data_IF_834228912891
#
_entry.id   IF_834228912891
#
_cell.length_a   1.000
_cell.length_b   1.000
_cell.length_c   1.000
_cell.angle_alpha   90.00
_cell.angle_beta   90.00
_cell.angle_gamma   90.00
#
_symmetry.space_group_name_H-M   'P 1'
#
loop_
_entity.id
_entity.type
_entity.pdbx_description
1 polymer ?
#
# COMPACT_ATOMS: atom_id res chain seq x y z
N UNK A 1 -12.28 21.88 -37.38
CA UNK A 1 -11.88 22.81 -38.25
C UNK A 1 -11.78 22.50 -39.57
N UNK A 2 -11.94 20.65 -40.17
CA UNK A 2 -11.93 19.65 -41.51
C UNK A 2 -13.62 20.28 -41.50
N UNK A 3 -14.61 19.80 -40.63
CA UNK A 3 -16.23 20.13 -41.06
C UNK A 3 -16.74 21.51 -41.68
N UNK A 4 -15.91 22.47 -40.77
CA UNK A 4 -16.07 23.78 -41.62
C UNK A 4 -15.96 23.90 -42.83
N UNK A 5 -14.42 23.60 -43.14
CA UNK A 5 -14.00 23.20 -44.65
C UNK A 5 -14.82 22.36 -45.38
N UNK A 6 -15.69 21.08 -45.35
CA UNK A 6 -16.59 20.47 -46.03
C UNK A 6 -17.71 21.27 -46.37
N UNK A 7 -18.27 22.21 -44.96
CA UNK A 7 -19.49 22.41 -44.96
C UNK A 7 -19.14 23.93 -46.44
N UNK A 8 -18.19 24.16 -46.46
CA UNK A 8 -17.71 25.51 -47.03
C UNK A 8 -17.59 25.10 -48.98
N UNK A 9 -17.25 23.57 -49.02
CA UNK A 9 -17.11 22.99 -50.07
C UNK A 9 -18.64 22.94 -50.71
N UNK A 10 -19.19 22.17 -49.97
CA UNK A 10 -20.57 21.51 -50.29
C UNK A 10 -21.67 22.73 -50.96
N UNK A 11 -21.10 23.83 -50.35
CA UNK A 11 -22.18 25.53 -50.38
C UNK A 11 -21.59 25.90 -51.55
N UNK A 12 -20.42 25.60 -52.51
CA UNK A 12 -19.23 25.60 -53.42
C UNK A 12 -19.99 25.23 -54.76
N UNK A 13 -20.37 23.72 -54.58
CA UNK A 13 -21.00 23.38 -55.76
C UNK A 13 -22.45 23.17 -55.64
N UNK A 14 -23.19 23.61 -54.86
CA UNK A 14 -24.44 24.27 -54.83
C UNK A 14 -25.27 25.33 -55.76
N UNK A 15 -23.65 26.35 -55.85
CA UNK A 15 -23.90 27.54 -56.73
C UNK A 15 -23.47 27.64 -58.05
N UNK A 16 -23.26 26.31 -58.42
CA UNK A 16 -23.05 25.95 -60.04
C UNK A 16 -21.84 26.98 -60.30
N UNK A 17 -20.92 26.87 -59.32
CA UNK A 17 -19.63 27.75 -59.20
C UNK A 17 -18.54 26.68 -60.48
N UNK A 18 -18.31 25.40 -61.04
CA UNK A 18 -17.71 24.07 -61.01
C UNK A 18 -18.48 23.52 -62.26
N UNK A 19 -18.14 23.65 -63.47
CA UNK A 19 -18.58 22.64 -64.62
C UNK A 19 -18.67 21.69 -64.39
N UNK A 20 -19.83 21.11 -65.23
CA UNK A 20 -20.76 20.18 -64.65
C UNK A 20 -20.17 18.44 -64.72
N UNK A 21 -19.12 18.41 -64.63
CA UNK A 21 -18.49 17.10 -65.38
C UNK A 21 -17.79 16.16 -63.80
N UNK A 22 -17.46 16.75 -62.62
CA UNK A 22 -16.67 16.15 -61.36
C UNK A 22 -17.55 15.28 -60.41
N UNK A 23 -16.78 14.07 -60.25
CA UNK A 23 -17.75 13.55 -59.28
C UNK A 23 -17.46 13.63 -57.35
N UNK A 24 -17.12 15.07 -57.41
CA UNK A 24 -16.77 15.71 -56.40
C UNK A 24 -17.70 15.74 -55.61
N UNK A 25 -18.65 15.43 -55.46
CA UNK A 25 -19.55 15.26 -54.66
C UNK A 25 -20.00 13.86 -54.25
N UNK A 26 -19.48 13.03 -54.81
CA UNK A 26 -19.41 11.68 -54.17
C UNK A 26 -18.29 11.06 -53.32
N UNK A 27 -17.37 11.97 -54.00
CA UNK A 27 -15.77 12.08 -52.79
C UNK A 27 -15.93 12.72 -51.84
N UNK A 28 -16.73 13.95 -51.64
CA UNK A 28 -17.34 14.82 -50.26
C UNK A 28 -17.57 13.20 -49.55
N UNK A 29 -18.73 12.81 -49.53
CA UNK A 29 -19.73 12.25 -49.01
C UNK A 29 -18.94 11.10 -48.12
N UNK A 30 -18.44 10.24 -49.45
CA UNK A 30 -17.24 9.13 -48.79
C UNK A 30 -16.06 9.72 -47.93
N UNK A 31 -15.61 10.98 -48.15
CA UNK A 31 -14.45 11.12 -46.95
C UNK A 31 -15.39 12.17 -45.83
N UNK A 32 -16.65 12.62 -45.88
CA UNK A 32 -17.46 12.64 -44.58
C UNK A 32 -17.59 11.18 -43.62
N UNK A 33 -18.01 10.11 -44.46
CA UNK A 33 -18.13 8.95 -43.82
C UNK A 33 -17.16 8.20 -43.14
N UNK A 34 -15.97 8.59 -43.60
CA UNK A 34 -14.61 7.91 -43.28
C UNK A 34 -14.28 8.69 -42.34
N UNK A 35 -14.22 10.26 -42.40
CA UNK A 35 -14.28 10.84 -40.69
C UNK A 35 -14.66 10.68 -39.79
N UNK A 36 -16.22 10.61 -40.39
CA UNK A 36 -17.03 9.79 -38.98
C UNK A 36 -16.81 8.45 -38.38
N UNK A 37 -16.36 7.57 -39.07
CA UNK A 37 -15.89 6.20 -38.74
C UNK A 37 -14.27 6.05 -37.88
N UNK A 38 -13.82 7.18 -38.56
CA UNK A 38 -12.24 7.27 -37.60
C UNK A 38 -12.12 6.93 -35.78
N UNK A 39 -11.08 6.15 -35.35
CA UNK A 39 -11.01 6.29 -34.25
C UNK A 39 -10.07 7.10 -33.63
N UNK A 40 -10.24 7.87 -32.65
CA UNK A 40 -9.51 8.93 -31.71
C UNK A 40 -8.31 7.82 -31.19
N UNK A 41 -7.13 8.06 -32.12
CA UNK A 41 -5.85 7.74 -31.55
C UNK A 41 -5.20 7.23 -33.42
N UNK A 42 -5.89 6.58 -34.26
CA UNK A 42 -5.47 6.24 -35.62
C UNK A 42 -4.58 7.24 -36.50
N UNK A 43 -3.42 7.45 -36.36
CA UNK A 43 -2.86 8.82 -36.81
C UNK A 43 -2.87 8.66 -38.11
N UNK A 44 -2.76 7.53 -38.93
CA UNK A 44 -2.37 7.06 -40.16
C UNK A 44 -3.58 6.81 -41.06
N UNK A 45 -4.83 6.74 -40.65
CA UNK A 45 -5.82 7.00 -41.21
C UNK A 45 -6.61 8.41 -41.13
N UNK A 46 -6.31 9.21 -40.40
CA UNK A 46 -6.01 10.58 -39.87
C UNK A 46 -5.52 11.39 -41.16
N UNK A 47 -3.77 10.95 -41.23
CA UNK A 47 -3.43 11.29 -42.41
C UNK A 47 -3.80 11.37 -43.79
N UNK A 48 -4.02 10.23 -44.13
CA UNK A 48 -4.99 9.71 -45.27
C UNK A 48 -6.27 10.31 -45.82
N UNK A 49 -7.00 10.46 -44.98
CA UNK A 49 -8.14 12.02 -44.95
C UNK A 49 -7.98 13.06 -45.33
N UNK A 50 -6.68 13.57 -44.64
CA UNK A 50 -6.07 14.96 -44.89
C UNK A 50 -5.44 15.21 -46.23
N UNK A 51 -4.96 14.13 -46.58
CA UNK A 51 -4.07 14.18 -48.17
C UNK A 51 -5.13 13.64 -49.43
N UNK A 52 -5.84 13.04 -49.22
CA UNK A 52 -7.29 12.95 -49.80
C UNK A 52 -8.43 14.24 -50.25
N UNK A 53 -8.60 15.11 -48.62
CA UNK A 53 -9.11 16.02 -48.72
C UNK A 53 -8.30 17.18 -49.57
N UNK A 54 -6.65 17.62 -49.23
CA UNK A 54 -6.31 18.29 -50.04
C UNK A 54 -6.14 18.33 -51.44
N UNK A 55 -6.19 16.47 -52.27
CA UNK A 55 -6.51 16.79 -53.43
C UNK A 55 -7.87 17.50 -53.73
N UNK A 56 -8.80 16.84 -53.05
CA UNK A 56 -10.05 17.47 -53.82
C UNK A 56 -10.10 19.34 -53.59
N UNK A 57 -9.26 20.15 -52.54
CA UNK A 57 -9.06 21.42 -52.66
C UNK A 57 -8.32 21.68 -53.99
N UNK A 58 -7.35 21.11 -54.57
CA UNK A 58 -6.20 21.60 -55.48
C UNK A 58 -7.22 21.31 -57.05
N UNK A 59 -8.18 20.23 -56.99
CA UNK A 59 -8.94 19.91 -58.05
C UNK A 59 -10.29 20.86 -58.32
N UNK A 60 -10.64 21.22 -57.29
CA UNK A 60 -11.63 22.47 -57.07
C UNK A 60 -10.94 23.53 -57.46
N UNK A 61 -9.97 24.09 -56.48
CA UNK A 61 -9.00 25.26 -57.20
C UNK A 61 -9.02 25.98 -59.13
N UNK A 62 -8.53 24.27 -59.96
CA UNK A 62 -8.06 23.92 -61.03
C UNK A 62 -9.54 24.29 -61.70
N UNK A 63 -10.91 24.22 -61.41
CA UNK A 63 -11.64 24.06 -61.89
C UNK A 63 -12.84 25.58 -61.63
N UNK A 64 -12.45 26.37 -60.93
CA UNK A 64 -13.85 27.52 -60.42
C UNK A 64 -13.16 28.81 -61.56
N UNK A 65 -14.30 28.83 -62.11
CA UNK A 65 -13.98 30.47 -63.14
C UNK A 65 -14.75 31.48 -62.45
N UNK A 66 -13.72 32.48 -62.62
CA UNK A 66 -14.17 33.86 -61.67
C UNK A 66 -14.33 34.79 -63.24
N UNK A 67 -15.59 35.07 -63.07
CA UNK A 67 -15.75 36.32 -64.03
C UNK A 67 -15.42 37.45 -63.96
N UNK A 68 -14.64 37.36 -64.77
CA UNK A 68 -13.59 39.01 -64.79
C UNK A 68 -14.86 39.95 -65.50
N UNK A 69 -14.86 41.11 -64.49
CA UNK A 69 -16.40 42.42 -64.85
C UNK A 69 -15.02 43.12 -66.22
N UNK A 70 -15.43 43.24 -67.05
CA UNK A 70 -15.03 44.25 -68.37
C UNK A 70 -15.62 45.70 -68.21
N UNK A 71 -14.34 46.32 -67.74
CA UNK A 71 -14.55 48.12 -67.63
C UNK A 71 -15.31 48.27 -69.18
N UNK A 72 -16.17 49.04 -69.40
CA UNK A 72 -16.77 49.32 -70.93
C UNK A 72 -17.57 50.18 -70.74
N UNK A 73 -17.11 51.84 -70.16
CA UNK A 73 -17.45 52.85 -70.11
C UNK A 73 -16.29 53.52 -70.55
N UNK A 74 -15.70 53.97 -71.35
CA UNK A 74 -15.26 55.59 -71.99
C UNK A 74 -15.46 55.46 -73.35
N UNK A 75 -16.65 56.64 -73.66
CA UNK A 75 -17.18 56.36 -74.62
C UNK A 75 -16.91 58.70 -74.47
N UNK A 76 -15.67 58.77 -75.47
CA UNK A 76 -15.79 60.43 -75.68
C UNK A 76 -15.90 60.34 -77.21
N UNK A 77 -16.83 60.62 -77.57
CA UNK A 77 -17.28 60.89 -78.98
C UNK A 77 -16.82 62.39 -79.09
N UNK A 78 -15.85 62.63 -79.94
CA UNK A 78 -15.66 64.70 -79.92
C UNK A 78 -16.28 65.26 -81.17
N UNK A 79 -17.30 65.83 -80.45
CA UNK A 79 -18.12 66.38 -81.67
C UNK A 79 -17.61 67.98 -81.64
N UNK A 80 -16.90 68.33 -82.74
CA UNK A 80 -16.27 69.51 -83.41
C UNK A 80 -17.60 70.27 -84.43
N UNK A 81 -18.34 71.40 -82.85
CA UNK A 81 -19.20 72.51 -83.48
C UNK A 81 -18.67 73.27 -83.00
N UNK A 82 -18.05 74.15 -84.21
CA UNK A 82 -18.28 75.39 -84.75
C UNK A 82 -17.95 76.54 -83.54
N UNK A 83 -17.16 77.53 -83.97
CA UNK A 83 -16.83 78.96 -83.02
C UNK A 83 -17.94 79.84 -83.57
N UNK A 84 -18.15 80.77 -82.56
CA UNK A 84 -18.74 82.33 -82.50
C UNK A 84 -18.77 82.64 -81.37
N UNK A 85 -18.03 84.31 -81.64
CA UNK A 85 -17.27 85.18 -80.99
C UNK A 85 -18.19 85.32 -79.51
N UNK A 86 -18.08 85.12 -77.85
CA UNK A 86 -17.93 86.27 -77.10
C UNK A 86 -17.06 85.41 -75.89
N UNK A 87 -16.63 86.26 -75.20
CA UNK A 87 -15.95 86.09 -73.61
C UNK A 87 -15.05 85.50 -72.77
N UNK A 88 -13.96 85.81 -72.93
CA UNK A 88 -13.25 85.39 -71.83
C UNK A 88 -12.78 84.93 -70.18
N UNK A 89 -14.01 86.49 -69.75
CA UNK A 89 -14.45 86.23 -68.24
C UNK A 89 -15.42 84.82 -68.45
N UNK A 90 -16.45 84.92 -68.99
CA UNK A 90 -17.74 83.35 -68.58
C UNK A 90 -16.87 82.35 -68.92
N UNK A 91 -15.80 81.92 -70.34
CA UNK A 91 -15.08 80.84 -69.90
C UNK A 91 -14.10 80.38 -68.54
N UNK A 92 -13.44 81.10 -68.04
CA UNK A 92 -12.47 81.12 -67.18
C UNK A 92 -13.65 80.81 -65.44
N UNK A 93 -14.76 81.92 -65.54
CA UNK A 93 -15.55 81.41 -64.14
C UNK A 93 -16.02 79.96 -64.62
N UNK A 94 -16.55 79.47 -65.12
CA UNK A 94 -16.63 77.81 -65.99
C UNK A 94 -15.61 77.02 -65.48
N UNK A 95 -14.72 77.25 -66.17
CA UNK A 95 -13.42 76.17 -65.44
C UNK A 95 -13.33 76.76 -63.88
N UNK A 96 -13.56 77.64 -63.38
CA UNK A 96 -13.45 77.80 -62.03
C UNK A 96 -14.62 77.17 -61.08
N UNK A 97 -15.77 76.85 -61.62
CA UNK A 97 -16.81 76.27 -61.27
C UNK A 97 -16.51 74.73 -60.87
N UNK A 98 -16.37 73.89 -62.35
CA UNK A 98 -15.70 72.97 -62.66
C UNK A 98 -14.58 72.58 -61.94
N UNK A 99 -13.52 73.85 -61.49
CA UNK A 99 -12.25 73.18 -60.44
C UNK A 99 -12.77 73.00 -59.20
N UNK A 100 -14.00 73.68 -58.98
CA UNK A 100 -14.26 74.02 -57.42
C UNK A 100 -15.67 72.23 -57.40
N UNK A 101 -16.03 72.15 -58.23
CA UNK A 101 -16.79 70.94 -58.31
C UNK A 101 -15.84 69.87 -58.14
N UNK A 102 -14.79 69.30 -58.42
CA UNK A 102 -14.11 67.83 -58.67
C UNK A 102 -13.29 68.63 -57.16
N UNK A 103 -13.20 69.59 -57.09
CA UNK A 103 -12.40 69.27 -55.36
C UNK A 103 -13.64 68.90 -54.44
N UNK A 104 -15.02 69.24 -54.67
CA UNK A 104 -16.23 68.93 -53.89
C UNK A 104 -15.70 67.68 -54.16
N UNK A 105 -16.19 66.76 -55.10
CA UNK A 105 -15.91 65.43 -55.19
C UNK A 105 -15.05 64.47 -55.15
N UNK A 106 -13.71 65.41 -55.26
CA UNK A 106 -12.53 64.35 -54.74
C UNK A 106 -12.59 64.57 -52.89
N UNK A 107 -13.34 65.83 -52.33
CA UNK A 107 -13.26 65.85 -50.80
C UNK A 107 -14.58 64.39 -50.46
N UNK A 108 -15.40 64.60 -51.39
CA UNK A 108 -16.43 63.74 -50.26
C UNK A 108 -16.07 62.15 -50.78
N UNK A 109 -15.68 62.04 -51.68
CA UNK A 109 -14.95 60.51 -52.31
C UNK A 109 -14.07 60.45 -50.60
N UNK A 110 -12.88 61.23 -50.75
CA UNK A 110 -12.18 61.16 -49.62
C UNK A 110 -12.63 60.98 -47.98
N UNK A 111 -13.61 61.71 -47.90
CA UNK A 111 -14.63 61.42 -46.53
C UNK A 111 -14.98 60.42 -46.49
N UNK A 112 -15.52 59.94 -47.44
CA UNK A 112 -16.12 58.46 -47.77
C UNK A 112 -15.02 57.05 -46.95
N UNK A 113 -14.72 57.14 -48.00
CA UNK A 113 -13.00 56.23 -47.80
C UNK A 113 -12.26 56.51 -46.51
N UNK A 114 -12.17 57.51 -46.28
CA UNK A 114 -11.85 57.92 -44.77
C UNK A 114 -12.76 57.23 -43.54
N UNK A 115 -14.23 57.32 -43.80
CA UNK A 115 -15.02 56.72 -42.86
C UNK A 115 -15.11 54.81 -43.12
N UNK A 116 -15.06 54.46 -44.85
CA UNK A 116 -15.04 53.16 -44.56
C UNK A 116 -13.90 52.35 -44.18
N UNK A 117 -12.40 53.06 -43.91
CA UNK A 117 -11.21 52.70 -43.24
C UNK A 117 -11.32 52.86 -41.73
N UNK A 118 -11.67 54.00 -41.02
CA UNK A 118 -12.22 53.89 -39.48
C UNK A 118 -13.27 52.38 -39.13
N UNK A 119 -14.38 52.21 -40.12
CA UNK A 119 -15.19 51.28 -39.84
C UNK A 119 -14.48 50.24 -40.06
N UNK A 120 -13.56 49.74 -40.68
CA UNK A 120 -12.82 48.33 -40.52
C UNK A 120 -11.93 48.84 -39.54
N UNK A 121 -11.44 49.56 -39.54
CA UNK A 121 -9.58 49.94 -38.41
C UNK A 121 -10.76 49.42 -36.82
N UNK A 122 -12.04 49.75 -36.81
CA UNK A 122 -12.90 49.56 -35.62
C UNK A 122 -13.05 48.15 -35.27
N UNK A 123 -13.53 47.59 -36.60
CA UNK A 123 -14.50 46.18 -36.60
C UNK A 123 -13.09 45.68 -36.62
N UNK A 124 -11.86 45.37 -36.66
CA UNK A 124 -10.76 44.86 -36.11
C UNK A 124 -10.02 44.97 -35.21
N UNK A 125 -9.85 45.99 -34.32
CA UNK A 125 -9.53 46.76 -33.05
C UNK A 125 -10.40 45.53 -32.12
N UNK A 126 -11.55 45.53 -32.21
CA UNK A 126 -13.15 44.71 -31.76
C UNK A 126 -12.70 43.50 -31.59
N UNK A 127 -12.60 43.14 -33.30
CA UNK A 127 -11.94 41.78 -32.69
C UNK A 127 -10.51 40.99 -32.36
N UNK A 128 -9.56 42.01 -32.50
CA UNK A 128 -8.73 41.76 -31.49
C UNK A 128 -8.83 41.77 -30.39
N UNK A 129 -9.31 43.02 -29.62
CA UNK A 129 -9.71 42.84 -28.23
C UNK A 129 -10.21 41.35 -27.40
N UNK A 130 -11.45 41.20 -28.31
CA UNK A 130 -11.77 39.46 -28.02
C UNK A 130 -10.85 38.56 -28.34
N UNK A 131 -9.95 38.60 -28.49
CA UNK A 131 -9.04 37.18 -29.09
C UNK A 131 -8.34 36.95 -27.89
N UNK A 132 -7.66 38.67 -27.73
CA UNK A 132 -6.72 38.78 -26.37
C UNK A 132 -7.26 38.53 -25.34
N UNK A 133 -8.91 38.68 -24.88
CA UNK A 133 -9.09 38.32 -23.57
C UNK A 133 -9.70 37.12 -23.57
N UNK A 134 -10.30 36.29 -25.17
CA UNK A 134 -10.24 35.24 -24.77
C UNK A 134 -8.95 34.13 -24.65
N UNK A 135 -8.12 34.36 -25.41
CA UNK A 135 -6.36 33.94 -24.80
C UNK A 135 -5.82 34.46 -23.36
N UNK A 136 -6.30 35.16 -23.01
CA UNK A 136 -6.22 35.46 -21.63
C UNK A 136 -6.87 34.69 -20.84
N UNK A 137 -8.08 34.70 -21.03
CA UNK A 137 -8.80 33.47 -20.14
C UNK A 137 -8.32 31.95 -20.28
N UNK A 138 -8.07 31.87 -21.33
CA UNK A 138 -7.49 30.61 -21.74
C UNK A 138 -6.01 30.06 -20.91
N UNK A 139 -5.30 31.29 -20.99
CA UNK A 139 -4.13 30.98 -19.95
C UNK A 139 -4.23 30.82 -18.90
N UNK A 140 -5.44 31.98 -18.00
CA UNK A 140 -5.71 31.45 -16.73
C UNK A 140 -5.96 29.90 -15.86
N UNK A 141 -6.97 29.81 -17.04
CA UNK A 141 -7.47 28.02 -17.36
C UNK A 141 -6.65 27.28 -17.36
N UNK A 142 -5.59 27.13 -17.99
CA UNK A 142 -4.55 26.39 -18.05
C UNK A 142 -3.49 26.50 -16.94
N UNK A 143 -3.42 28.19 -16.37
CA UNK A 143 -2.67 27.93 -15.00
C UNK A 143 -3.09 27.46 -13.86
N UNK A 144 -4.49 27.17 -14.08
CA UNK A 144 -5.27 26.79 -12.96
C UNK A 144 -4.96 25.26 -12.62
N UNK A 145 -5.50 24.78 -13.98
CA UNK A 145 -5.25 23.34 -14.44
C UNK A 145 -3.98 22.58 -13.83
N UNK A 146 -2.74 23.22 -14.67
CA UNK A 146 -1.09 23.12 -14.01
C UNK A 146 -0.86 23.38 -12.35
N UNK A 147 -1.53 24.09 -11.91
CA UNK A 147 -1.46 24.15 -10.47
C UNK A 147 -2.25 22.95 -9.60
N UNK A 148 -3.52 22.92 -10.03
CA UNK A 148 -4.48 21.64 -9.80
C UNK A 148 -3.74 20.12 -9.46
N UNK A 149 -3.16 19.93 -11.09
CA UNK A 149 -2.35 18.61 -11.21
C UNK A 149 -1.10 18.30 -10.38
N UNK A 150 -0.62 19.70 -10.56
CA UNK A 150 0.92 19.87 -9.37
C UNK A 150 0.26 19.42 -7.71
N UNK A 151 -0.32 20.55 -7.44
CA UNK A 151 -0.89 20.13 -6.53
C UNK A 151 -1.43 18.66 -6.39
N UNK A 152 -2.38 18.27 -6.54
CA UNK A 152 -3.08 16.71 -6.86
C UNK A 152 -1.47 15.37 -6.70
N UNK A 153 -0.50 15.58 -7.82
CA UNK A 153 0.69 14.75 -8.00
C UNK A 153 1.95 14.64 -6.14
N UNK A 154 1.79 16.22 -6.21
CA UNK A 154 2.46 16.19 -4.43
C UNK A 154 1.43 15.49 -3.61
N UNK A 155 0.26 15.61 -3.03
CA UNK A 155 -0.54 15.09 -2.28
C UNK A 155 -0.47 13.73 -2.37
N UNK A 156 -0.80 13.19 -4.08
CA UNK A 156 -0.51 11.76 -4.25
C UNK A 156 0.88 11.02 -3.64
N UNK A 157 1.99 12.07 -3.89
CA UNK A 157 3.03 11.45 -3.07
C UNK A 157 3.01 11.38 -2.30
N UNK A 158 2.68 12.38 -0.99
CA UNK A 158 2.94 12.36 0.25
C UNK A 158 2.17 11.29 0.68
N UNK A 159 0.89 10.91 0.54
CA UNK A 159 -0.10 10.10 0.70
C UNK A 159 0.99 8.57 0.26
N UNK A 160 1.18 8.33 -1.21
CA UNK A 160 1.98 7.11 -1.15
C UNK A 160 3.25 7.15 -0.26
N UNK A 161 4.37 7.91 0.24
CA UNK A 161 5.56 7.90 1.40
C UNK A 161 4.95 7.25 2.91
N UNK A 162 3.37 8.00 2.84
CA UNK A 162 2.87 8.00 4.28
C UNK A 162 1.94 6.46 4.57
N UNK A 163 1.78 5.82 3.58
CA UNK A 163 1.59 4.56 3.61
C UNK A 163 2.68 3.68 3.36
N UNK A 164 3.63 3.90 2.55
CA UNK A 164 5.33 3.00 3.12
C UNK A 164 5.40 3.22 4.20
N UNK A 165 5.64 4.47 4.52
CA UNK A 165 6.15 4.03 6.21
C UNK A 165 5.26 3.48 6.84
N UNK A 166 4.39 3.78 7.01
CA UNK A 166 3.11 2.86 7.72
C UNK A 166 3.33 1.45 7.87
N UNK A 167 3.54 1.17 6.52
CA UNK A 167 3.89 -0.43 6.22
C UNK A 167 5.20 -1.14 6.68
N UNK A 168 6.29 -0.40 6.36
CA UNK A 168 7.34 -0.32 6.69
C UNK A 168 7.37 -0.39 8.41
N UNK A 169 6.67 0.35 9.22
CA UNK A 169 6.29 0.33 10.87
C UNK A 169 5.77 -0.39 11.13
N UNK A 170 4.52 -1.27 10.66
CA UNK A 170 3.74 -2.54 10.84
C UNK A 170 5.11 -3.64 10.84
N UNK A 171 5.67 -3.68 9.80
CA UNK A 171 6.12 -5.22 8.99
C UNK A 171 7.41 -5.02 10.18
N UNK A 172 8.52 -3.68 10.96
CA UNK A 172 9.02 -3.82 11.76
C UNK A 172 8.69 -4.12 13.24
N UNK A 173 7.69 -3.63 13.40
CA UNK A 173 6.72 -4.42 14.81
C UNK A 173 6.66 -5.69 14.65
N UNK A 174 6.21 -6.27 13.70
CA UNK A 174 6.13 -7.58 13.93
C UNK A 174 6.77 -8.42 13.76
N UNK A 175 8.06 -7.85 13.07
CA UNK A 175 9.47 -8.75 12.87
C UNK A 175 10.55 -8.66 14.88
N UNK A 176 9.94 -7.70 15.46
CA UNK A 176 10.31 -7.04 16.48
C UNK A 176 8.84 -8.25 17.98
N UNK A 177 8.32 -8.28 17.44
CA UNK A 177 7.48 -8.78 18.38
C UNK A 177 7.38 -10.55 18.49
N UNK A 178 7.84 -10.64 17.22
CA UNK A 178 8.08 -12.44 16.62
C UNK A 178 9.49 -12.62 17.18
N UNK A 179 9.96 -11.58 17.60
CA UNK A 179 12.16 -11.87 17.92
C UNK A 179 11.86 -11.76 19.46
N UNK A 180 10.87 -11.24 19.94
CA UNK A 180 10.82 -11.06 21.51
C UNK A 180 9.87 -12.31 21.83
N UNK A 181 9.10 -12.61 21.12
CA UNK A 181 7.97 -13.99 21.35
C UNK A 181 9.19 -15.20 21.38
N UNK A 182 9.87 -15.21 21.05
CA UNK A 182 10.95 -16.17 20.55
C UNK A 182 12.43 -16.21 21.92
N UNK A 183 12.52 -14.74 22.50
CA UNK A 183 13.81 -14.40 23.39
C UNK A 183 12.90 -15.18 24.58
N UNK A 184 11.48 -14.72 24.58
CA UNK A 184 10.50 -15.14 25.94
C UNK A 184 10.12 -16.91 25.73
N UNK A 185 9.93 -17.34 25.41
CA UNK A 185 9.97 -18.88 25.02
C UNK A 185 11.31 -19.44 25.10
N UNK A 186 12.30 -19.01 24.23
CA UNK A 186 13.80 -19.79 24.58
C UNK A 186 14.01 -19.45 26.62
N UNK A 187 13.68 -18.22 26.64
CA UNK A 187 13.73 -17.83 28.31
C UNK A 187 12.80 -19.25 29.03
N UNK A 188 11.45 -19.25 28.56
CA UNK A 188 10.59 -19.98 29.78
C UNK A 188 11.46 -21.58 29.64
N UNK A 189 11.75 -22.08 28.48
CA UNK A 189 12.28 -23.25 27.54
C UNK A 189 13.88 -23.46 28.92
N UNK A 190 14.49 -22.54 29.10
CA UNK A 190 15.46 -22.74 30.18
C UNK A 190 14.88 -22.81 31.46
N UNK A 191 13.86 -21.89 31.97
CA UNK A 191 13.73 -21.83 33.57
C UNK A 191 12.27 -23.52 33.80
N UNK A 192 12.20 -23.76 32.59
CA UNK A 192 11.63 -25.47 33.09
C UNK A 192 12.47 -26.57 33.00
N UNK A 193 13.58 -26.04 31.93
CA UNK A 193 15.24 -27.24 32.39
C UNK A 193 15.36 -27.41 33.38
N UNK A 194 15.55 -25.77 34.17
CA UNK A 194 16.12 -25.74 35.15
C UNK A 194 15.35 -26.45 36.42
N UNK A 195 14.11 -26.17 36.56
CA UNK A 195 13.18 -26.28 37.45
C UNK A 195 12.69 -27.84 37.59
N UNK A 196 12.73 -28.63 36.04
CA UNK A 196 13.01 -30.03 36.28
C UNK A 196 14.37 -30.73 36.27
N UNK A 197 15.55 -30.21 36.43
CA UNK A 197 16.81 -30.50 37.10
C UNK A 197 16.65 -30.20 38.37
N UNK A 198 16.43 -29.24 38.93
CA UNK A 198 15.83 -29.20 40.46
C UNK A 198 14.87 -30.18 40.89
N UNK A 199 13.97 -30.45 40.51
CA UNK A 199 13.18 -32.06 40.61
C UNK A 199 13.36 -33.12 40.96
N UNK A 200 14.46 -33.49 40.09
CA UNK A 200 14.79 -34.91 39.12
C UNK A 200 16.36 -34.49 40.48
N UNK A 201 16.83 -33.90 40.97
CA UNK A 201 18.18 -33.54 42.18
C UNK A 201 17.33 -33.80 43.37
N UNK A 202 16.32 -33.63 43.54
CA UNK A 202 15.40 -33.86 44.81
C UNK A 202 15.04 -34.83 44.87
N UNK A 203 14.28 -35.49 43.78
CA UNK A 203 14.36 -36.56 43.57
C UNK A 203 15.10 -38.39 43.83
N UNK A 204 16.43 -37.51 43.26
CA UNK A 204 17.94 -38.45 43.33
C UNK A 204 18.20 -38.37 45.21
N UNK A 205 18.05 -37.21 46.02
CA UNK A 205 18.22 -36.97 47.23
C UNK A 205 17.61 -37.87 48.24
N UNK A 206 16.13 -36.98 47.78
CA UNK A 206 15.11 -38.18 48.76
C UNK A 206 15.09 -40.05 48.45
N UNK A 207 15.52 -40.23 47.13
CA UNK A 207 15.99 -41.75 47.00
C UNK A 207 17.21 -41.97 47.92
N UNK A 208 18.35 -41.74 47.76
CA UNK A 208 19.22 -41.94 48.47
C UNK A 208 18.87 -41.55 50.26
N UNK A 209 18.58 -40.69 50.54
CA UNK A 209 17.93 -40.55 52.23
C UNK A 209 17.12 -41.84 52.57
N UNK A 210 16.25 -42.30 51.69
CA UNK A 210 15.93 -43.55 51.70
C UNK A 210 16.34 -44.52 51.97
N UNK A 211 17.32 -44.86 51.10
CA UNK A 211 18.13 -45.99 50.75
C UNK A 211 19.39 -46.04 52.17
N UNK A 212 19.49 -45.01 52.61
CA UNK A 212 20.18 -44.65 54.20
C UNK A 212 19.79 -45.09 55.19
N UNK A 213 18.24 -44.63 55.24
CA UNK A 213 17.25 -45.01 56.20
C UNK A 213 17.04 -46.35 56.05
N UNK A 214 16.14 -47.17 54.85
CA UNK A 214 16.13 -48.63 54.76
C UNK A 214 17.70 -49.31 55.21
N UNK A 215 18.70 -48.69 54.93
CA UNK A 215 20.13 -49.67 55.84
C UNK A 215 20.63 -49.42 57.07
N UNK A 216 20.00 -48.24 57.67
CA UNK A 216 20.13 -48.06 58.90
C UNK A 216 19.40 -48.41 59.96
N UNK A 217 17.91 -48.73 59.17
CA UNK A 217 16.73 -49.60 60.08
C UNK A 217 16.98 -51.03 59.92
N UNK A 218 17.52 -51.66 58.87
CA UNK A 218 18.34 -52.88 58.41
C UNK A 218 19.32 -53.26 59.82
N UNK A 219 20.32 -52.26 59.84
CA UNK A 219 21.70 -52.50 61.08
C UNK A 219 20.88 -52.14 62.41
N UNK A 220 19.83 -51.44 62.92
CA UNK A 220 19.54 -51.25 63.84
C UNK A 220 18.40 -52.76 64.27
N UNK A 221 18.02 -53.17 62.96
CA UNK A 221 17.08 -54.54 63.76
C UNK A 221 18.06 -55.77 63.62
N UNK A 222 19.65 -55.99 62.79
CA UNK A 222 20.47 -56.53 63.37
C UNK A 222 20.71 -56.49 64.62
N UNK A 223 21.16 -55.43 65.06
CA UNK A 223 21.91 -54.78 66.84
C UNK A 223 20.77 -55.21 67.66
N UNK A 224 19.76 -54.90 67.27
CA UNK A 224 18.30 -55.20 68.45
C UNK A 224 18.10 -57.00 68.65
N UNK A 225 18.55 -57.69 67.54
CA UNK A 225 18.13 -58.82 67.27
C UNK A 225 19.43 -59.40 67.77
N UNK A 226 21.08 -59.20 68.39
CA UNK A 226 22.11 -59.59 68.36
C UNK A 226 21.96 -59.03 70.28
N UNK A 227 21.65 -57.96 70.41
CA UNK A 227 21.05 -57.53 71.91
C UNK A 227 20.36 -58.34 72.39
N UNK A 228 19.04 -58.60 71.88
CA UNK A 228 18.09 -59.91 72.29
C UNK A 228 19.06 -61.26 72.81
N UNK A 229 19.42 -61.76 71.85
CA UNK A 229 20.52 -62.57 71.73
C UNK A 229 21.94 -62.70 73.17
N UNK A 230 22.23 -61.89 72.99
CA UNK A 230 22.97 -61.12 74.23
C UNK A 230 22.37 -61.61 75.64
N UNK A 231 21.24 -60.79 75.45
CA UNK A 231 20.43 -60.78 76.74
C UNK A 231 19.77 -62.41 77.03
N UNK A 232 19.56 -62.88 75.91
CA UNK A 232 18.80 -64.21 76.58
C UNK A 232 19.69 -64.98 77.02
N UNK A 233 21.42 -64.98 76.14
CA UNK A 233 22.77 -65.85 76.90
C UNK A 233 22.73 -65.48 78.03
N UNK A 234 22.86 -64.33 78.54
CA UNK A 234 23.05 -64.13 79.87
C UNK A 234 22.02 -64.57 81.11
N UNK A 235 20.59 -64.22 80.85
CA UNK A 235 19.63 -65.09 81.85
C UNK A 235 19.78 -66.38 81.73
N UNK A 236 20.00 -67.65 80.38
CA UNK A 236 20.53 -68.43 80.88
C UNK A 236 21.65 -69.16 81.28
N UNK A 237 22.72 -67.68 81.15
CA UNK A 237 23.64 -68.89 82.21
C UNK A 237 23.40 -67.98 83.49
N UNK A 238 22.30 -67.46 83.96
CA UNK A 238 21.86 -66.89 85.59
C UNK A 238 21.16 -67.83 86.17
N UNK A 239 20.10 -68.61 84.85
CA UNK A 239 19.49 -69.44 85.24
C UNK A 239 20.24 -71.22 85.73
N UNK A 240 21.52 -71.01 84.82
CA UNK A 240 22.16 -72.09 84.95
C UNK A 240 23.13 -71.74 86.58
N UNK A 241 23.23 -70.66 86.95
CA UNK A 241 23.95 -70.45 87.96
C UNK A 241 23.06 -70.40 89.62
N UNK A 242 21.86 -70.28 89.04
CA UNK A 242 20.81 -70.50 90.48
C UNK A 242 20.40 -71.91 89.93
N UNK A 243 20.77 -72.63 89.28
CA UNK A 243 20.53 -74.11 89.43
C UNK A 243 21.28 -75.09 89.87
N UNK A 244 22.43 -74.32 89.68
CA UNK A 244 24.01 -74.77 90.43
C UNK A 244 23.75 -74.45 91.58
N UNK A 245 23.40 -73.75 92.46
CA UNK A 245 23.39 -73.11 93.52
C UNK A 245 22.45 -73.78 94.63
N UNK A 246 21.13 -73.80 93.67
CA UNK A 246 20.08 -74.71 94.35
C UNK A 246 20.41 -76.16 94.60
N UNK A 247 20.73 -76.74 92.97
CA UNK A 247 21.79 -78.45 92.96
C UNK A 247 22.65 -78.27 94.40
N UNK A 248 23.68 -77.46 94.50
CA UNK A 248 24.57 -77.44 95.68
C UNK A 248 23.92 -77.19 97.21
N UNK A 249 22.97 -76.41 97.36
CA UNK A 249 21.91 -76.22 98.35
C UNK A 249 21.51 -77.37 98.71
N UNK A 250 20.79 -78.15 97.79
CA UNK A 250 19.93 -79.61 97.84
C UNK A 250 20.56 -80.82 98.27
N UNK A 251 22.39 -80.83 97.73
CA UNK A 251 23.36 -81.45 98.25
C UNK A 251 23.22 -81.51 99.45
N UNK A 252 23.69 -80.24 99.65
CA UNK A 252 24.19 -79.57 101.56
C UNK A 252 23.08 -80.28 102.05
N UNK A 253 21.79 -79.72 102.07
CA UNK A 253 20.83 -80.27 102.96
C UNK A 253 20.54 -81.79 102.65
N UNK A 254 20.44 -82.75 101.63
CA UNK A 254 20.89 -84.10 101.48
C UNK A 254 22.06 -84.44 102.62
N UNK A 255 23.17 -84.00 102.87
CA UNK A 255 23.75 -84.33 103.69
C UNK A 255 23.79 -83.97 105.06
N UNK A 256 23.10 -82.79 105.32
CA UNK A 256 22.51 -82.67 106.73
C UNK A 256 21.87 -83.83 107.31
N UNK A 257 20.26 -83.79 106.33
CA UNK A 257 19.22 -84.54 106.43
C UNK A 257 19.96 -86.05 106.58
N UNK A 258 21.22 -86.57 105.67
CA UNK A 258 22.07 -87.73 106.55
C UNK A 258 22.44 -88.18 107.09
N UNK A 259 23.34 -87.03 107.83
CA UNK A 259 23.80 -86.60 109.12
C UNK A 259 22.98 -86.62 110.28
N UNK A 260 21.47 -85.77 110.19
CA UNK A 260 20.17 -85.99 111.37
C UNK A 260 19.93 -87.32 112.00
N UNK A 261 19.56 -88.31 110.52
CA UNK A 261 19.43 -89.91 110.51
C UNK A 261 20.27 -90.62 110.89
N UNK A 262 21.82 -90.69 110.97
CA UNK A 262 22.39 -91.28 111.30
C UNK A 262 22.59 -90.99 112.95
N UNK A 263 22.71 -89.63 113.34
CA UNK A 263 22.21 -89.11 114.62
C UNK A 263 21.29 -89.66 115.35
N UNK A 264 19.83 -89.65 115.06
CA UNK A 264 18.63 -90.28 115.55
C UNK A 264 18.88 -91.90 115.27
N UNK A 265 19.55 -92.25 114.24
CA UNK A 265 19.91 -94.00 114.45
C UNK A 265 20.70 -93.75 116.01
N UNK A 266 21.63 -93.55 116.40
CA UNK A 266 22.60 -93.45 117.52
C UNK A 266 21.81 -93.22 118.85
N UNK A 267 20.93 -92.15 118.30
CA UNK A 267 19.97 -92.07 119.42
C UNK A 267 18.86 -93.04 119.90
N UNK A 268 18.58 -93.86 118.80
CA UNK A 268 17.29 -94.67 119.35
C UNK A 268 18.56 -96.36 119.66
N UNK A 269 19.72 -96.29 119.45
CA UNK A 269 20.78 -97.29 119.48
C UNK A 269 21.14 -97.26 120.64
N UNK A 270 21.30 -95.99 121.45
CA UNK A 270 21.38 -95.38 123.07
C UNK A 270 19.65 -96.21 123.72
N UNK A 271 18.95 -95.61 123.34
CA UNK A 271 17.75 -96.08 123.81
C UNK A 271 17.06 -97.25 124.25
N UNK A 272 18.07 -98.13 123.20
CA UNK A 272 17.40 -99.66 123.34
C UNK A 272 18.73 -100.16 124.07
N UNK A 273 20.13 -99.54 124.51
CA UNK A 273 20.47 -100.41 125.28
C UNK A 273 20.12 -99.52 126.82
N UNK A 274 19.54 -98.74 127.09
CA UNK A 274 19.04 -98.32 128.20
C UNK A 274 17.67 -98.67 128.61
N UNK A 275 17.06 -99.36 127.93
CA UNK A 275 15.99 -99.60 127.83
C UNK A 275 15.90 -100.99 128.46
N UNK A 276 16.85 -102.20 128.52
CA UNK A 276 16.18 -103.62 129.08
C UNK A 276 17.47 -103.61 130.26
N UNK A 277 17.23 -102.72 131.10
CA UNK A 277 17.36 -102.89 132.93
C UNK A 277 16.13 -103.32 133.43
#
# INVERSE_FOLDING_TARGET
MLRVQLAAVENMTKMHLLHQSLNIREDIEELRQTLDNVHEGDLEEIQKILEDTTVLYDQISQNIVIPSQSDSWTMTESFEAESDYSDEEEDTKQDSEWQAEMTAIQNTHQSEMETIRHHYEHQLKSMRERIEHEEARRRKLQEELVQITTRNDQSLTTVKASFEDVLEEQRNGFQEEMEQLKREHQKELEEEKAATRLALEAVRRAHEEELKAATSRKVNIEKDRDGTRQNFSAMLEQMREELTNLSAAYSAKCIENAQLDERLSALMEERERGGDR
#
